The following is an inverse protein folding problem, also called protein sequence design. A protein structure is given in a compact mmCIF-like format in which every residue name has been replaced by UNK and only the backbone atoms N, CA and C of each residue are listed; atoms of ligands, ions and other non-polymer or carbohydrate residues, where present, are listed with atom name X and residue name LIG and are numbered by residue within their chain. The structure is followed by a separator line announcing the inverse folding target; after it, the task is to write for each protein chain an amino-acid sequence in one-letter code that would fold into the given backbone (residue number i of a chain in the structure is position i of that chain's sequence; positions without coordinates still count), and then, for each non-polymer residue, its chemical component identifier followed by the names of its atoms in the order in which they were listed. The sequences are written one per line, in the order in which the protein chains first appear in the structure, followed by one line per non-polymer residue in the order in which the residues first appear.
data_IF_747693906793
#
_entry.id   IF_747693906793
#
_cell.length_a   1.000
_cell.length_b   1.000
_cell.length_c   1.000
_cell.angle_alpha   90.00
_cell.angle_beta   90.00
_cell.angle_gamma   90.00
#
_symmetry.space_group_name_H-M   'P 1'
#
loop_
_entity.id
_entity.type
_entity.pdbx_description
1 polymer ?
#
# COMPACT_ATOMS: atom_id res chain seq x y z
N UNK A 1 4.14 -20.90 -1.06
CA UNK A 1 5.58 -21.25 -0.12
C UNK A 1 5.55 -23.08 -0.09
N UNK A 2 6.78 -23.68 0.65
CA UNK A 2 6.96 -24.78 0.73
C UNK A 2 6.16 -25.33 1.69
N UNK A 3 5.62 -26.83 1.88
CA UNK A 3 5.36 -27.35 3.07
C UNK A 3 6.92 -28.04 3.97
N UNK A 4 6.43 -28.77 4.99
CA UNK A 4 7.63 -29.16 5.79
C UNK A 4 8.14 -30.84 4.98
N UNK A 5 7.26 -31.06 4.25
CA UNK A 5 7.46 -32.32 3.02
C UNK A 5 8.14 -32.00 1.95
N UNK A 6 8.43 -30.57 1.74
CA UNK A 6 8.59 -30.25 0.51
C UNK A 6 8.13 -29.92 -0.66
N UNK A 7 6.71 -30.50 -0.73
CA UNK A 7 5.94 -30.13 -1.56
C UNK A 7 5.70 -28.67 -1.69
N UNK A 8 5.15 -28.18 -3.13
CA UNK A 8 4.61 -26.69 -3.03
C UNK A 8 3.53 -26.00 -2.67
N UNK A 9 2.87 -25.37 -1.42
CA UNK A 9 1.34 -24.76 -1.01
C UNK A 9 1.37 -24.35 -2.34
N UNK A 10 -0.55 -24.48 -3.25
CA UNK A 10 -0.48 -23.86 -3.74
C UNK A 10 -0.23 -23.42 -4.87
N UNK A 11 0.42 -24.36 -5.62
CA UNK A 11 0.84 -24.39 -7.19
C UNK A 11 0.15 -23.89 -8.19
N UNK A 12 0.06 -22.87 -8.58
CA UNK A 12 -0.09 -22.36 -9.71
C UNK A 12 0.50 -21.93 -10.85
N UNK A 13 0.21 -22.92 -12.28
CA UNK A 13 0.90 -22.43 -13.42
C UNK A 13 0.46 -21.02 -13.94
N UNK A 14 1.66 -20.92 -13.92
CA UNK A 14 1.76 -19.37 -14.51
C UNK A 14 2.52 -19.28 -15.86
N UNK A 15 2.73 -20.23 -16.94
CA UNK A 15 3.38 -20.56 -17.67
C UNK A 15 4.71 -20.63 -17.97
N UNK A 16 5.25 -21.21 -19.27
CA UNK A 16 6.62 -21.71 -19.21
C UNK A 16 7.70 -20.21 -19.00
N UNK A 17 8.43 -20.63 -18.30
CA UNK A 17 9.30 -19.15 -17.99
C UNK A 17 10.62 -19.63 -19.31
N UNK A 18 10.75 -18.99 -20.32
CA UNK A 18 11.92 -18.93 -21.31
C UNK A 18 12.95 -18.04 -20.83
N UNK A 19 13.24 -16.94 -19.82
CA UNK A 19 14.37 -16.09 -19.20
C UNK A 19 15.21 -17.55 -18.03
N UNK A 20 14.58 -18.51 -17.99
CA UNK A 20 15.66 -19.31 -17.12
C UNK A 20 15.27 -20.34 -17.06
N UNK A 21 16.35 -21.15 -17.34
CA UNK A 21 16.93 -22.81 -17.76
C UNK A 21 16.35 -23.25 -16.50
N UNK A 22 15.65 -24.69 -16.59
CA UNK A 22 15.10 -25.59 -15.56
C UNK A 22 15.75 -26.05 -14.41
N UNK A 23 17.49 -26.24 -15.28
CA UNK A 23 18.53 -26.61 -14.14
C UNK A 23 18.89 -25.36 -13.08
N UNK A 24 18.93 -24.05 -13.56
CA UNK A 24 18.80 -22.72 -12.58
C UNK A 24 17.88 -22.89 -11.57
N UNK A 25 16.82 -23.35 -11.60
CA UNK A 25 15.86 -23.52 -10.28
C UNK A 25 15.88 -24.18 -9.09
N UNK A 26 16.49 -23.50 -8.37
CA UNK A 26 16.74 -24.28 -6.96
C UNK A 26 15.37 -23.86 -5.92
N UNK A 27 15.31 -24.51 -4.86
CA UNK A 27 14.55 -23.99 -4.05
C UNK A 27 15.39 -23.06 -3.28
N UNK A 28 14.62 -22.22 -2.65
CA UNK A 28 14.56 -21.06 -2.18
C UNK A 28 14.83 -21.70 -0.40
N UNK A 29 16.10 -21.25 -0.20
CA UNK A 29 16.43 -21.81 1.15
C UNK A 29 15.89 -20.24 2.16
N UNK A 30 15.63 -20.60 3.21
CA UNK A 30 15.16 -19.34 3.91
C UNK A 30 16.58 -18.94 4.62
N UNK A 31 16.49 -17.43 4.54
CA UNK A 31 18.03 -16.71 5.03
C UNK A 31 17.57 -16.07 6.50
N UNK A 32 18.48 -16.55 7.28
CA UNK A 32 18.39 -16.08 8.48
C UNK A 32 17.80 -14.50 8.59
N UNK A 33 16.71 -14.20 8.84
CA UNK A 33 16.37 -12.67 9.19
C UNK A 33 17.60 -11.70 9.14
N UNK A 34 17.94 -11.97 10.40
CA UNK A 34 19.84 -10.96 10.72
C UNK A 34 20.43 -10.50 9.28
N UNK A 35 20.26 -11.14 8.05
CA UNK A 35 21.69 -11.89 6.76
C UNK A 35 20.27 -10.75 6.29
N UNK A 36 19.16 -10.83 5.92
CA UNK A 36 18.59 -10.08 5.31
C UNK A 36 18.20 -8.40 5.23
N UNK A 37 17.88 -8.66 6.54
CA UNK A 37 17.85 -6.82 6.93
C UNK A 37 19.65 -6.08 6.75
N UNK A 38 20.57 -7.13 6.93
CA UNK A 38 22.00 -5.95 6.28
C UNK A 38 22.20 -5.93 4.78
N UNK A 39 21.30 -6.66 4.33
CA UNK A 39 21.22 -6.58 2.44
C UNK A 39 20.66 -5.33 2.18
N UNK A 40 19.35 -4.95 3.10
CA UNK A 40 18.08 -3.93 2.62
C UNK A 40 18.96 -2.84 3.44
N UNK A 41 19.40 -3.07 4.65
CA UNK A 41 20.07 -1.50 4.83
C UNK A 41 21.53 -0.89 4.43
N UNK A 42 22.09 -2.42 3.68
CA UNK A 42 22.89 -1.70 2.53
C UNK A 42 22.99 -0.81 1.31
N UNK A 43 21.70 -1.40 0.72
CA UNK A 43 21.22 -1.22 -0.53
C UNK A 43 20.97 0.46 -0.45
N UNK A 44 20.03 0.35 0.89
CA UNK A 44 19.54 2.12 1.24
C UNK A 44 20.33 2.53 1.70
N UNK A 45 21.79 2.55 1.92
CA UNK A 45 22.56 3.06 2.24
C UNK A 45 23.23 4.06 0.70
N UNK A 46 23.06 3.26 -0.44
CA UNK A 46 23.79 3.58 -1.45
C UNK A 46 22.84 4.37 -2.18
N UNK A 47 21.22 4.13 -1.72
CA UNK A 47 20.10 4.99 -2.51
C UNK A 47 19.87 6.08 -2.12
N UNK A 48 20.23 6.40 -0.38
CA UNK A 48 20.17 7.59 -0.04
C UNK A 48 21.37 8.83 -0.56
N UNK A 49 22.42 8.19 -1.10
CA UNK A 49 23.28 9.46 -2.08
C UNK A 49 23.03 9.65 -2.92
N UNK A 50 21.53 9.75 -3.32
CA UNK A 50 20.99 10.09 -5.17
C UNK A 50 19.79 10.60 -4.56
N UNK A 51 18.93 10.80 -3.57
CA UNK A 51 17.74 11.67 -3.76
C UNK A 51 18.21 13.27 -3.34
N UNK A 52 17.53 13.82 -4.44
CA UNK A 52 17.20 15.16 -4.31
C UNK A 52 16.78 15.89 -3.42
N UNK A 53 17.06 17.15 -3.17
CA UNK A 53 17.11 18.70 -2.17
C UNK A 53 15.92 18.34 -1.01
N UNK A 54 15.99 18.20 0.00
CA UNK A 54 14.83 18.13 1.26
C UNK A 54 14.15 19.53 1.06
N UNK A 55 13.12 19.24 0.50
CA UNK A 55 11.62 20.66 0.57
C UNK A 55 11.86 20.73 2.01
N UNK A 56 12.07 21.96 2.39
CA UNK A 56 11.90 22.59 3.72
C UNK A 56 10.32 22.26 4.62
N UNK A 57 10.79 21.35 5.42
CA UNK A 57 9.57 20.91 6.31
C UNK A 57 9.21 22.17 7.27
N UNK A 58 7.82 22.54 6.75
CA UNK A 58 7.07 22.99 7.72
C UNK A 58 6.50 22.39 8.70
N UNK A 59 6.84 22.38 10.10
CA UNK A 59 5.72 22.20 11.12
C UNK A 59 5.07 22.86 11.43
N UNK A 60 3.92 22.48 11.24
CA UNK A 60 2.75 23.40 12.55
C UNK A 60 3.20 23.22 13.85
N UNK A 61 2.93 24.56 14.63
CA UNK A 61 2.67 24.22 16.29
C UNK A 61 1.95 22.92 17.19
N UNK A 62 1.38 22.29 16.28
CA UNK A 62 0.92 21.39 16.87
C UNK A 62 1.34 19.94 16.28
N UNK A 63 2.37 19.50 16.12
CA UNK A 63 3.16 18.47 15.89
C UNK A 63 2.49 17.64 14.17
N UNK A 64 1.84 18.88 13.61
CA UNK A 64 1.47 18.23 12.18
C UNK A 64 2.67 18.57 11.07
N UNK A 65 2.43 17.58 10.67
CA UNK A 65 3.96 17.71 8.96
C UNK A 65 2.58 18.09 7.89
N UNK A 66 3.13 19.22 6.58
CA UNK A 66 2.54 19.39 5.41
C UNK A 66 3.49 18.06 4.37
N UNK A 67 2.82 17.52 3.73
CA UNK A 67 3.74 16.62 2.94
C UNK A 67 2.45 16.27 1.41
N UNK A 68 3.31 16.79 0.48
CA UNK A 68 2.66 17.10 -0.94
C UNK A 68 0.76 17.88 -0.85
N UNK A 69 1.22 18.73 0.12
CA UNK A 69 -0.46 18.90 0.40
C UNK A 69 -1.33 18.08 1.43
N UNK A 70 -0.84 17.29 2.07
CA UNK A 70 -1.68 16.84 2.63
C UNK A 70 -1.23 17.01 4.32
N UNK A 71 -2.04 17.28 5.20
CA UNK A 71 -1.66 17.72 6.82
C UNK A 71 -1.87 16.26 7.06
N UNK A 72 -0.84 16.36 7.44
CA UNK A 72 -0.40 14.86 8.50
C UNK A 72 -0.18 15.06 9.74
N UNK A 73 -0.72 14.44 10.82
CA UNK A 73 -0.69 14.50 12.38
C UNK A 73 -0.42 13.46 12.76
N UNK A 74 0.58 13.88 13.85
CA UNK A 74 1.21 12.74 15.04
C UNK A 74 2.30 11.52 13.58
N UNK A 75 3.45 12.26 12.70
CA UNK A 75 4.57 11.55 11.84
C UNK A 75 4.90 10.48 12.58
N UNK A 76 5.60 10.43 13.36
CA UNK A 76 6.22 9.77 14.75
C UNK A 76 5.66 8.47 15.37
N UNK A 77 4.50 8.50 15.06
CA UNK A 77 3.16 7.17 15.27
C UNK A 77 3.73 6.00 14.65
N UNK A 78 3.99 4.79 15.53
CA UNK A 78 4.54 3.70 14.96
C UNK A 78 3.17 2.77 14.62
N UNK A 79 2.95 2.72 13.02
CA UNK A 79 2.03 1.80 12.75
C UNK A 79 1.99 0.37 12.14
N UNK A 80 3.02 -0.27 12.32
CA UNK A 80 3.62 -1.25 12.27
C UNK A 80 4.98 -1.55 13.60
N UNK A 81 4.32 -2.39 15.05
CA UNK A 81 4.82 -2.39 15.96
C UNK A 81 6.56 -3.33 16.00
N UNK A 82 5.92 -4.54 15.25
CA UNK A 82 7.30 -5.24 14.82
C UNK A 82 8.83 -5.42 14.31
N UNK A 83 8.38 -3.71 13.65
CA UNK A 83 9.15 -3.03 12.95
C UNK A 83 9.94 -1.84 12.97
N UNK A 84 8.73 -1.36 14.43
CA UNK A 84 9.05 0.12 14.50
C UNK A 84 8.76 1.14 12.96
N UNK A 85 8.27 0.90 12.44
CA UNK A 85 7.70 1.66 11.14
C UNK A 85 6.78 2.88 11.86
N UNK A 86 7.00 3.80 11.82
CA UNK A 86 6.12 5.11 11.36
C UNK A 86 5.52 5.49 10.46
N UNK A 87 4.37 6.31 11.30
CA UNK A 87 3.44 6.76 10.09
C UNK A 87 4.60 7.65 8.57
N UNK A 88 5.47 8.48 8.88
CA UNK A 88 6.09 9.29 8.18
C UNK A 88 6.73 8.30 7.20
N UNK A 89 7.38 7.68 7.91
CA UNK A 89 7.91 6.46 6.95
C UNK A 89 7.43 5.71 6.01
N UNK A 90 6.19 5.13 6.55
CA UNK A 90 5.34 4.59 5.54
C UNK A 90 4.70 5.49 4.71
N UNK A 91 4.30 7.14 4.92
CA UNK A 91 4.08 7.74 3.75
C UNK A 91 5.55 7.92 2.78
N UNK A 92 6.78 8.28 3.31
CA UNK A 92 8.07 8.44 2.12
C UNK A 92 8.12 7.14 1.62
N UNK A 93 7.65 6.25 1.84
CA UNK A 93 7.66 4.83 1.07
C UNK A 93 6.48 4.91 0.07
N UNK A 94 5.58 5.20 0.47
CA UNK A 94 4.44 5.28 -0.43
C UNK A 94 4.58 6.18 -2.03
N UNK A 95 5.32 7.81 -1.40
CA UNK A 95 5.93 8.49 -2.17
C UNK A 95 6.90 7.83 -3.02
N UNK A 96 8.25 7.00 -2.44
CA UNK A 96 9.03 6.32 -3.29
C UNK A 96 8.82 5.45 -4.22
N UNK A 97 7.08 5.14 -4.21
CA UNK A 97 6.71 3.56 -5.01
C UNK A 97 5.49 4.53 -5.82
N UNK A 98 5.13 5.66 -5.53
CA UNK A 98 3.86 6.28 -6.19
C UNK A 98 3.80 6.06 -7.49
N UNK A 99 4.63 6.24 -8.51
CA UNK A 99 4.88 6.06 -9.73
C UNK A 99 4.86 4.87 -10.67
N UNK A 100 5.26 3.70 -9.44
CA UNK A 100 4.72 2.01 -9.83
C UNK A 100 3.44 1.75 -9.13
N UNK A 101 2.86 2.28 -8.37
CA UNK A 101 1.84 1.85 -7.50
C UNK A 101 0.81 2.17 -8.32
N UNK A 102 0.64 3.85 -8.83
CA UNK A 102 -0.66 4.43 -8.78
C UNK A 102 -1.67 4.19 -10.44
N UNK A 103 -0.29 3.52 -11.32
CA UNK A 103 -1.16 2.81 -12.47
C UNK A 103 -1.68 1.61 -12.27
N UNK A 104 -1.81 1.10 -11.43
CA UNK A 104 -2.30 0.08 -11.12
C UNK A 104 -3.19 0.03 -9.80
N UNK A 105 -4.15 1.23 -9.37
CA UNK A 105 -4.67 1.72 -7.90
C UNK A 105 -5.85 3.01 -8.16
N UNK A 106 -5.00 3.59 -8.96
CA UNK A 106 -5.71 5.18 -9.39
C UNK A 106 -6.96 4.43 -10.33
N UNK A 107 -8.19 5.22 -10.50
CA UNK A 107 -9.26 5.59 -10.50
C UNK A 107 -10.22 3.87 -10.23
N UNK A 108 -9.42 3.57 -9.74
CA UNK A 108 -10.44 2.12 -8.88
C UNK A 108 -11.09 2.42 -7.55
N UNK A 109 -12.64 1.85 -7.37
CA UNK A 109 -13.13 1.78 -6.33
C UNK A 109 -12.52 1.06 -5.08
N UNK A 110 -12.29 1.72 -4.00
CA UNK A 110 -11.02 0.57 -3.04
C UNK A 110 -11.86 0.23 -1.84
N UNK A 111 -11.52 -0.54 -1.05
CA UNK A 111 -12.08 -1.14 -0.09
C UNK A 111 -11.12 -1.23 0.97
N UNK A 112 -11.32 -0.46 2.69
CA UNK A 112 -9.55 -0.22 3.04
C UNK A 112 -10.04 -0.84 4.20
N UNK A 113 -8.86 -1.47 5.10
CA UNK A 113 -8.78 -2.33 6.00
C UNK A 113 -7.88 -1.13 6.76
N UNK A 114 -8.38 -0.27 7.71
CA UNK A 114 -7.83 0.58 8.68
C UNK A 114 -7.41 0.38 10.55
N UNK A 115 -6.61 0.36 10.82
CA UNK A 115 -5.86 0.17 11.50
C UNK A 115 -5.26 1.98 12.26
N UNK A 116 -6.43 2.34 12.95
CA UNK A 116 -5.79 3.95 13.46
C UNK A 116 -4.78 3.81 14.13
N UNK A 117 -4.84 2.85 15.53
CA UNK A 117 -3.63 2.55 16.63
C UNK A 117 -2.66 1.52 16.03
N UNK A 118 -2.32 1.32 14.69
CA UNK A 118 -1.24 0.48 14.04
C UNK A 118 -1.79 -1.05 14.14
N UNK A 119 -0.89 -1.53 13.67
CA UNK A 119 -0.92 -3.36 12.72
C UNK A 119 -1.11 -3.81 13.84
N UNK A 120 -1.14 -4.07 15.26
CA UNK A 120 -1.06 -5.10 16.45
C UNK A 120 -2.23 -4.25 17.28
N UNK A 121 -2.98 -3.64 16.99
CA UNK A 121 -4.17 -3.08 17.11
C UNK A 121 -5.68 -3.46 16.43
N UNK A 122 -7.08 -2.84 17.14
CA UNK A 122 -8.09 -4.03 15.97
C UNK A 122 -8.30 -2.66 14.66
N UNK A 123 -8.35 -3.36 13.43
CA UNK A 123 -8.58 -3.04 12.46
C UNK A 123 -9.66 -3.69 12.36
N UNK A 124 -10.69 -2.25 11.31
CA UNK A 124 -12.11 -2.80 10.81
C UNK A 124 -11.99 -2.06 8.92
N UNK A 125 -12.98 -3.06 8.00
CA UNK A 125 -13.16 -3.19 7.15
C UNK A 125 -13.92 -2.03 6.37
N UNK A 126 -13.51 -1.03 5.60
CA UNK A 126 -14.08 0.16 5.56
C UNK A 126 -14.53 0.37 3.92
N UNK A 127 -15.57 0.11 3.55
CA UNK A 127 -16.14 0.10 1.74
C UNK A 127 -16.34 1.07 1.44
N UNK A 128 -17.47 1.96 2.21
CA UNK A 128 -18.22 3.06 1.88
C UNK A 128 -17.57 4.63 2.78
N UNK A 129 -17.53 5.48 1.78
CA UNK A 129 -17.25 7.01 2.60
C UNK A 129 -17.71 7.51 4.16
N UNK A 130 -17.15 7.89 4.60
CA UNK A 130 -18.02 8.63 5.97
C UNK A 130 -17.34 9.57 6.13
N UNK A 131 -18.06 10.60 6.66
CA UNK A 131 -17.70 11.59 7.11
C UNK A 131 -16.34 12.06 7.57
N UNK A 132 -15.95 13.35 7.38
CA UNK A 132 -14.63 13.51 7.73
C UNK A 132 -13.58 12.50 7.47
N UNK A 133 -13.30 11.96 5.64
CA UNK A 133 -12.58 11.84 4.78
C UNK A 133 -11.62 12.87 4.36
N UNK A 134 -10.31 12.83 3.81
CA UNK A 134 -10.00 14.08 3.42
C UNK A 134 -10.42 13.97 2.10
N UNK A 135 -10.31 15.56 1.40
CA UNK A 135 -10.78 15.58 -0.13
C UNK A 135 -9.75 14.70 -0.97
N UNK A 136 -9.01 14.65 -0.64
CA UNK A 136 -7.94 13.30 -1.42
C UNK A 136 -8.15 12.41 -1.61
N UNK A 137 -9.56 11.70 -1.17
CA UNK A 137 -10.13 10.69 -1.39
C UNK A 137 -11.22 11.07 -2.50
N UNK A 138 -11.72 10.79 -3.49
CA UNK A 138 -12.96 10.73 -4.41
C UNK A 138 -13.97 9.82 -4.17
N UNK A 139 -15.18 10.31 -4.45
CA UNK A 139 -16.28 9.38 -4.47
C UNK A 139 -17.01 8.72 -5.71
N UNK A 140 -17.12 7.54 -5.94
CA UNK A 140 -18.09 7.22 -7.23
C UNK A 140 -19.00 6.54 -6.47
N UNK A 141 -20.50 6.87 -6.97
CA UNK A 141 -21.57 6.10 -6.15
C UNK A 141 -21.81 4.90 -7.04
N UNK A 142 -21.98 3.98 -6.41
CA UNK A 142 -22.27 2.24 -7.03
C UNK A 142 -23.26 1.87 -6.37
N UNK A 143 -24.31 1.33 -7.16
CA UNK A 143 -25.33 0.71 -6.93
C UNK A 143 -25.44 -0.52 -5.95
N UNK A 144 -26.01 -0.57 -4.77
CA UNK A 144 -25.75 -2.14 -4.58
C UNK A 144 -27.00 -2.46 -4.09
N UNK A 145 -27.68 -3.72 -3.59
CA UNK A 145 -28.50 -4.47 -3.38
C UNK A 145 -29.24 -3.53 -2.16
N UNK A 146 -29.02 -3.12 -1.28
CA UNK A 146 -29.51 -1.72 -0.48
C UNK A 146 -29.59 -0.31 -0.81
N UNK A 147 -29.49 -0.30 -1.93
CA UNK A 147 -29.66 1.24 -2.93
C UNK A 147 -27.97 1.94 -3.42
N UNK A 148 -27.88 3.27 -3.76
CA UNK A 148 -26.90 3.97 -4.31
C UNK A 148 -25.94 4.29 -2.31
N UNK A 149 -24.75 3.52 -2.95
CA UNK A 149 -23.50 3.74 -1.83
C UNK A 149 -22.70 4.41 -2.50
N UNK A 150 -21.84 5.34 -1.72
CA UNK A 150 -20.70 6.28 -2.00
C UNK A 150 -19.21 5.50 -1.82
N UNK A 151 -18.62 4.55 -2.60
CA UNK A 151 -17.45 4.16 -2.93
C UNK A 151 -16.08 4.98 -2.51
N UNK A 152 -15.41 4.67 -2.20
CA UNK A 152 -13.82 5.52 -2.50
C UNK A 152 -12.70 5.61 -3.72
N UNK A 153 -12.22 6.39 -4.18
CA UNK A 153 -11.03 5.73 -4.57
C UNK A 153 -10.35 7.03 -4.62
N UNK A 154 -8.74 6.98 -5.04
CA UNK A 154 -7.81 7.69 -5.32
C UNK A 154 -7.29 8.19 -6.62
N UNK A 155 -6.57 8.74 -6.70
CA UNK A 155 -5.97 9.45 -8.24
C UNK A 155 -4.41 9.51 -8.02
N UNK A 156 -3.60 9.88 -7.10
CA UNK A 156 -2.62 10.48 -6.96
C UNK A 156 -1.80 10.49 -6.00
N UNK A 157 -0.74 10.08 -5.38
CA UNK A 157 -0.21 10.51 -4.25
C UNK A 157 -0.71 11.10 -3.34
N UNK A 158 -1.49 11.98 -3.54
CA UNK A 158 -2.18 12.73 -2.07
C UNK A 158 -3.11 11.85 -1.59
N UNK A 159 -3.58 10.92 -2.44
CA UNK A 159 -4.43 9.78 -1.84
C UNK A 159 -3.85 9.08 -1.15
N UNK A 160 -2.57 8.11 -1.51
CA UNK A 160 -1.30 7.66 -0.92
C UNK A 160 -1.51 8.04 0.37
N UNK A 161 -1.15 9.18 0.63
CA UNK A 161 -0.84 10.01 1.51
C UNK A 161 -2.15 9.72 2.69
N UNK A 162 -2.98 10.28 2.57
CA UNK A 162 -4.46 10.34 2.97
C UNK A 162 -4.97 9.27 3.21
N UNK A 163 -4.50 7.75 2.56
CA UNK A 163 -4.84 6.89 3.09
C UNK A 163 -4.34 6.18 4.19
N UNK A 164 -2.85 7.05 4.34
CA UNK A 164 -1.71 6.06 6.31
C UNK A 164 -2.36 7.52 6.95
N UNK A 165 -2.78 8.72 6.48
CA UNK A 165 -2.78 9.87 7.72
C UNK A 165 -4.60 9.57 8.58
N UNK A 166 -5.28 8.64 7.37
CA UNK A 166 -6.87 8.30 8.59
C UNK A 166 -6.24 6.35 8.75
N UNK A 167 -5.06 6.20 9.25
CA UNK A 167 -4.81 4.61 9.29
C UNK A 167 -4.86 3.70 8.54
N UNK A 168 -5.02 4.14 7.31
CA UNK A 168 -5.13 2.43 6.41
C UNK A 168 -3.91 2.08 6.22
N UNK A 169 -3.96 0.45 6.06
CA UNK A 169 -2.58 -0.36 6.35
C UNK A 169 -3.03 -1.32 4.91
N UNK A 170 -4.24 -1.31 4.47
CA UNK A 170 -4.41 -2.43 3.51
C UNK A 170 -5.20 -1.23 2.42
N UNK A 171 -5.13 -1.60 1.12
CA UNK A 171 -5.66 -1.01 0.13
C UNK A 171 -6.56 -1.88 -0.93
N UNK A 172 -7.63 -2.35 -0.85
CA UNK A 172 -8.39 -3.53 -1.59
C UNK A 172 -8.95 -2.73 -3.07
N UNK A 173 -8.20 -3.31 -3.95
CA UNK A 173 -9.07 -2.31 -5.42
C UNK A 173 -9.95 -3.55 -6.27
N UNK A 174 -11.03 -2.81 -6.78
CA UNK A 174 -11.18 -3.67 -7.69
C UNK A 174 -10.95 -3.66 -8.78
N UNK A 175 -11.47 -4.54 -9.30
CA UNK A 175 -10.72 -5.26 -10.98
C UNK A 175 -11.78 -4.30 -11.67
N UNK A 176 -11.89 -3.25 -11.44
CA UNK A 176 -12.58 -2.57 -13.06
C UNK A 176 -12.10 -0.64 -12.47
N UNK A 177 -12.33 0.04 -13.62
CA UNK A 177 -12.33 1.87 -13.46
C UNK A 177 -13.12 2.16 -12.72
N UNK A 178 -13.83 3.63 -12.41
CA UNK A 178 -15.06 4.47 -11.67
C UNK A 178 -15.61 4.90 -12.69
N UNK A 179 -15.06 4.84 -14.00
CA UNK A 179 -15.54 5.22 -15.45
C UNK A 179 -16.72 4.18 -15.80
N UNK A 180 -16.09 2.97 -15.99
CA UNK A 180 -16.55 1.30 -16.31
C UNK A 180 -16.61 0.53 -15.20
N UNK A 181 -17.57 0.52 -14.11
CA UNK A 181 -17.84 -0.33 -12.93
C UNK A 181 -18.44 -1.51 -13.29
N UNK A 182 -19.02 -2.02 -14.21
CA UNK A 182 -19.51 -3.35 -15.00
C UNK A 182 -18.21 -3.71 -15.79
N UNK A 183 -16.95 -3.43 -16.24
CA UNK A 183 -16.47 -3.65 -16.90
C UNK A 183 -15.25 -4.15 -16.66
N UNK A 184 -14.76 -5.06 -15.78
CA UNK A 184 -13.69 -5.56 -14.99
C UNK A 184 -12.80 -5.43 -16.23
N UNK A 185 -11.65 -4.85 -16.09
CA UNK A 185 -10.00 -5.09 -16.81
C UNK A 185 -9.37 -6.04 -15.94
N UNK A 186 -9.45 -6.62 -15.34
CA UNK A 186 -8.41 -7.82 -15.30
C UNK A 186 -9.30 -8.86 -14.27
N UNK A 187 -8.88 -10.06 -13.99
CA UNK A 187 -9.00 -10.93 -13.57
C UNK A 187 -7.70 -11.73 -12.39
N UNK A 188 -8.59 -12.18 -11.54
CA UNK A 188 -7.29 -12.96 -10.41
C UNK A 188 -8.20 -14.38 -10.46
N UNK A 189 -7.14 -15.57 -10.85
CA UNK A 189 -7.30 -16.76 -10.24
C UNK A 189 -6.53 -16.65 -9.19
N UNK A 190 -7.47 -16.99 -7.90
CA UNK A 190 -6.69 -17.67 -6.67
C UNK A 190 -6.87 -19.33 -6.47
#
# INVERSE_FOLDING_TARGET
GWTRDGLVRHGAFKGLRGDKPAHEVVREQEMPTKKAVRSVAAKAKQAKKRSAPAQKRATADDGSEMIEGVRVTHPDRVLFADHNITKRELIDHYIAVADRMLPHIANRPISLVRCPQGSGKACFFQKHASDGFPDAFKKVPIREKSGKQDYLYITDVQGLIASVQVGVLELHIWQCHVDEIEKPDRLVFD
#
